data_IF_271966648632
#
_entry.id   IF_271966648632
#
_cell.length_a   1.000
_cell.length_b   1.000
_cell.length_c   1.000
_cell.angle_alpha   90.00
_cell.angle_beta   90.00
_cell.angle_gamma   90.00
#
_symmetry.space_group_name_H-M   'P 1'
#
loop_
_entity.id
_entity.type
_entity.pdbx_description
1 polymer ?
#
# COMPACT_ATOMS: atom_id res chain seq x y z
N UNK A 1 2.66 10.55 18.41
CA UNK A 1 2.93 10.91 17.15
C UNK A 1 2.77 9.19 16.40
N UNK A 2 1.64 9.32 15.70
CA UNK A 2 1.19 8.29 14.80
C UNK A 2 1.94 6.82 14.54
N UNK A 3 1.50 5.72 14.16
CA UNK A 3 2.12 5.05 13.53
C UNK A 3 3.30 5.47 11.91
N UNK A 4 2.40 5.93 11.15
CA UNK A 4 2.55 6.38 10.10
C UNK A 4 3.99 7.02 10.36
N UNK A 5 3.76 8.71 11.38
CA UNK A 5 5.10 9.27 11.48
C UNK A 5 6.75 8.41 12.12
N UNK A 6 6.39 7.64 12.88
CA UNK A 6 6.79 6.81 13.49
C UNK A 6 7.86 5.92 12.23
N UNK A 7 7.22 5.28 11.57
CA UNK A 7 7.98 4.37 10.47
C UNK A 7 8.29 5.04 9.54
N UNK A 8 7.80 6.75 9.07
CA UNK A 8 8.50 7.34 7.96
C UNK A 8 9.91 7.98 8.67
N UNK A 9 10.08 8.20 10.24
CA UNK A 9 10.92 8.92 10.66
C UNK A 9 12.24 7.67 11.16
N UNK A 10 11.18 6.48 10.80
CA UNK A 10 12.76 5.41 11.08
C UNK A 10 13.11 5.39 10.21
N UNK A 11 12.28 5.32 8.72
CA UNK A 11 13.11 5.25 7.62
C UNK A 11 14.18 6.48 6.98
N UNK A 12 14.01 7.56 7.63
CA UNK A 12 14.75 8.36 7.58
C UNK A 12 15.64 8.42 7.90
N UNK A 13 15.96 7.83 8.90
CA UNK A 13 17.26 7.62 10.39
C UNK A 13 18.11 6.58 8.91
N UNK A 14 17.47 5.91 8.17
CA UNK A 14 18.81 5.09 7.26
C UNK A 14 18.72 5.50 6.04
N UNK A 15 18.55 6.53 5.87
CA UNK A 15 18.48 7.31 4.28
C UNK A 15 19.88 7.94 4.65
N UNK A 16 20.81 7.45 3.64
CA UNK A 16 22.23 8.32 3.68
C UNK A 16 22.48 9.51 3.31
N UNK A 17 24.05 10.36 3.07
CA UNK A 17 24.12 11.44 2.78
C UNK A 17 23.37 12.24 1.89
N UNK A 18 23.30 10.91 0.46
CA UNK A 18 22.90 11.73 -0.36
C UNK A 18 21.32 11.32 -0.87
N UNK A 19 20.74 10.85 0.48
CA UNK A 19 19.49 10.28 -0.07
C UNK A 19 19.19 9.08 -0.17
N UNK A 20 19.59 8.24 -0.58
CA UNK A 20 19.74 6.47 -0.79
C UNK A 20 19.72 5.99 0.25
N UNK A 21 18.93 4.62 -0.01
CA UNK A 21 18.76 3.65 1.28
C UNK A 21 19.50 2.37 0.60
N UNK A 22 20.58 1.41 1.08
CA UNK A 22 20.94 0.63 0.63
C UNK A 22 19.71 -0.33 1.01
N UNK A 23 19.06 -1.42 0.19
CA UNK A 23 17.98 -1.76 0.73
C UNK A 23 18.88 -3.80 -0.04
N UNK A 24 18.63 -4.79 0.81
CA UNK A 24 19.04 -6.66 0.70
C UNK A 24 17.70 -6.75 -0.27
N UNK A 25 17.86 -6.87 -1.58
CA UNK A 25 17.03 -7.85 -2.13
C UNK A 25 16.96 -9.42 -2.41
N UNK A 26 15.97 -10.25 -3.44
CA UNK A 26 16.69 -11.36 -3.12
C UNK A 26 17.94 -12.01 -3.82
N UNK A 27 18.00 -13.20 -2.99
CA UNK A 27 19.74 -14.02 -3.32
C UNK A 27 20.62 -13.80 -2.71
N UNK A 28 20.38 -12.48 -1.90
CA UNK A 28 21.69 -11.39 -0.74
C UNK A 28 22.01 -10.45 -2.30
N UNK A 29 21.44 -9.84 -3.20
CA UNK A 29 21.74 -8.81 -4.38
C UNK A 29 21.65 -7.67 -2.96
N UNK A 30 22.06 -6.58 -3.53
CA UNK A 30 22.22 -5.07 -2.34
C UNK A 30 21.76 -3.82 -3.28
N UNK A 31 21.05 -3.36 -3.52
CA UNK A 31 20.89 -2.23 -4.16
C UNK A 31 20.67 -0.66 -3.75
N UNK A 32 21.16 0.33 -4.11
CA UNK A 32 20.54 1.68 -3.66
C UNK A 32 19.22 2.21 -4.09
N UNK A 33 18.06 2.46 -3.36
CA UNK A 33 17.16 3.32 -3.77
C UNK A 33 16.83 4.42 -3.18
N UNK A 34 16.18 5.12 -3.78
CA UNK A 34 15.40 6.48 -3.15
C UNK A 34 14.08 6.40 -3.18
N UNK A 35 13.25 7.62 -1.88
CA UNK A 35 12.49 8.35 -1.72
C UNK A 35 11.51 9.16 -2.09
N UNK A 36 10.97 9.33 -2.59
CA UNK A 36 10.83 11.18 -3.30
C UNK A 36 9.14 10.76 -3.15
N UNK A 37 8.99 12.12 -2.00
CA UNK A 37 7.57 11.88 -1.17
C UNK A 37 7.45 13.65 -1.47
N UNK A 38 6.07 13.66 -2.44
CA UNK A 38 5.63 14.60 -2.97
C UNK A 38 5.00 15.07 -1.13
N UNK A 39 4.60 16.95 -1.43
CA UNK A 39 4.21 17.86 -0.03
C UNK A 39 2.56 17.14 0.55
N UNK A 40 2.57 17.50 1.29
CA UNK A 40 1.11 17.51 2.19
C UNK A 40 -0.33 17.65 0.87
N UNK A 41 -1.00 17.56 1.11
CA UNK A 41 -2.19 17.15 0.28
C UNK A 41 -2.84 18.52 1.54
N UNK A 42 -3.54 19.20 0.65
CA UNK A 42 -4.74 20.17 0.84
C UNK A 42 -6.15 19.69 1.13
N UNK A 43 -6.60 20.47 2.25
CA UNK A 43 -7.84 20.23 2.39
C UNK A 43 -8.96 19.69 1.05
N UNK A 44 -8.49 20.88 0.55
CA UNK A 44 -9.26 21.11 -1.42
C UNK A 44 -9.12 20.14 -1.54
N UNK A 45 -7.98 18.94 -1.83
CA UNK A 45 -7.50 18.26 -2.58
C UNK A 45 -8.32 16.79 -1.91
N UNK A 46 -8.46 16.70 -0.81
CA UNK A 46 -9.14 15.85 0.17
C UNK A 46 -10.54 15.61 0.01
N UNK A 47 -11.02 16.48 -0.47
CA UNK A 47 -12.42 16.77 -0.74
C UNK A 47 -12.96 16.29 -2.02
N UNK A 48 -11.76 15.92 -2.56
CA UNK A 48 -12.36 15.54 -4.16
C UNK A 48 -12.12 13.97 -4.35
N UNK A 49 -12.15 13.35 -3.21
CA UNK A 49 -12.24 11.91 -3.22
C UNK A 49 -13.91 11.57 -2.65
N UNK A 50 -14.38 10.87 -3.49
CA UNK A 50 -15.73 10.34 -3.35
C UNK A 50 -16.12 9.13 -2.23
N UNK A 51 -15.27 8.65 -1.18
CA UNK A 51 -15.25 8.09 -0.48
C UNK A 51 -15.13 8.11 0.76
N UNK A 52 -15.30 7.79 2.01
CA UNK A 52 -15.07 7.82 3.54
C UNK A 52 -13.30 7.33 3.48
N UNK A 53 -12.35 8.30 3.36
CA UNK A 53 -10.79 8.39 3.15
C UNK A 53 -10.54 7.41 4.93
N UNK A 54 -10.11 6.27 4.96
CA UNK A 54 -9.44 5.60 6.17
C UNK A 54 -8.74 7.17 7.04
N UNK A 55 -8.52 7.11 8.13
CA UNK A 55 -7.86 7.95 8.49
C UNK A 55 -6.41 8.01 9.15
N UNK A 56 -5.98 6.48 8.78
CA UNK A 56 -4.52 6.59 8.97
C UNK A 56 -3.54 6.60 7.50
N UNK A 57 -4.38 6.33 6.15
CA UNK A 57 -4.37 6.64 4.83
C UNK A 57 -4.57 8.19 4.65
N UNK A 58 -5.41 9.15 5.12
CA UNK A 58 -5.42 10.31 5.44
C UNK A 58 -4.67 11.07 5.57
N UNK A 59 -3.81 10.86 7.18
CA UNK A 59 -2.92 11.16 7.84
C UNK A 59 -1.54 11.17 6.72
N UNK A 60 -1.54 9.87 6.16
CA UNK A 60 -0.51 9.96 5.07
C UNK A 60 -0.70 11.02 3.94
N UNK A 61 -1.61 10.94 3.64
CA UNK A 61 -1.73 12.24 2.59
C UNK A 61 -1.40 14.15 2.79
N UNK A 62 -2.04 13.87 4.42
CA UNK A 62 -1.77 15.10 5.16
C UNK A 62 0.05 15.37 5.19
N UNK A 63 0.75 14.55 5.02
CA UNK A 63 2.32 14.38 5.09
C UNK A 63 2.69 14.03 3.76
N UNK A 64 2.11 13.76 2.81
CA UNK A 64 3.08 13.40 1.57
C UNK A 64 1.43 13.15 0.87
N UNK A 65 1.27 13.64 -0.05
CA UNK A 65 0.12 14.01 -1.24
C UNK A 65 0.72 12.77 -2.71
N UNK A 66 0.63 11.43 -2.07
CA UNK A 66 1.46 10.41 -3.32
C UNK A 66 3.19 11.02 -3.53
N UNK A 67 3.71 10.28 -3.59
CA UNK A 67 5.21 10.00 -4.26
C UNK A 67 5.39 8.45 -4.36
N UNK A 68 7.01 8.01 -4.48
CA UNK A 68 7.38 6.94 -4.93
C UNK A 68 8.05 6.34 -3.86
N UNK A 69 8.17 5.03 -3.71
CA UNK A 69 9.33 4.91 -2.34
C UNK A 69 9.65 3.38 -3.18
N UNK A 70 11.14 3.46 -2.63
CA UNK A 70 11.84 2.34 -3.24
C UNK A 70 12.17 2.32 -4.57
N UNK A 71 12.00 3.61 -5.17
CA UNK A 71 12.61 3.80 -6.50
C UNK A 71 14.22 3.60 -6.89
N UNK A 72 14.61 2.62 -7.84
CA UNK A 72 15.90 2.71 -7.62
C UNK A 72 16.56 4.05 -9.06
N UNK A 73 17.76 4.89 -8.71
CA UNK A 73 17.66 6.35 -9.28
C UNK A 73 18.06 5.96 -10.63
N UNK A 74 18.63 5.23 -11.16
CA UNK A 74 18.73 5.01 -12.84
C UNK A 74 18.14 4.08 -13.40
N UNK A 75 16.87 3.52 -12.97
CA UNK A 75 16.30 2.48 -13.76
C UNK A 75 14.37 2.53 -13.41
N UNK A 76 14.73 3.63 -12.14
CA UNK A 76 12.86 3.56 -12.05
C UNK A 76 12.41 2.63 -11.26
N UNK A 77 11.24 1.73 -11.48
CA UNK A 77 10.51 0.81 -10.74
C UNK A 77 9.94 0.91 -9.59
N UNK A 78 9.71 1.84 -9.37
CA UNK A 78 9.65 2.32 -7.41
C UNK A 78 7.97 2.17 -7.52
N UNK A 79 7.97 1.82 -6.23
CA UNK A 79 6.50 1.92 -6.37
C UNK A 79 5.40 3.24 -5.82
N UNK A 80 4.56 3.47 -6.31
CA UNK A 80 3.81 4.83 -6.79
C UNK A 80 3.15 4.64 -6.07
N UNK A 81 2.96 5.95 -4.96
CA UNK A 81 1.72 6.34 -3.97
C UNK A 81 1.03 7.33 -4.77
N UNK A 82 -0.19 7.60 -4.94
CA UNK A 82 -1.19 8.02 -5.99
C UNK A 82 -1.50 9.16 -5.28
N UNK A 83 -1.31 10.95 -5.97
CA UNK A 83 -1.90 11.66 -5.60
C UNK A 83 -3.32 11.53 -5.67
N UNK A 84 -4.23 12.61 -5.40
CA UNK A 84 -5.70 12.33 -5.65
C UNK A 84 -6.45 12.38 -6.80
N UNK A 85 -5.60 13.28 -7.39
CA UNK A 85 -6.08 13.46 -8.70
C UNK A 85 -5.47 11.89 -9.63
N UNK A 86 -4.23 11.82 -9.91
CA UNK A 86 -4.37 10.28 -10.00
C UNK A 86 -4.99 8.79 -9.31
N UNK A 87 -5.29 9.10 -8.53
CA UNK A 87 -6.45 7.95 -7.58
C UNK A 87 -7.41 8.19 -9.10
N UNK A 88 -8.57 9.52 -8.60
CA UNK A 88 -9.79 9.42 -9.38
C UNK A 88 -9.20 8.79 -11.05
N UNK A 89 -8.14 9.28 -11.66
CA UNK A 89 -7.48 8.95 -12.66
C UNK A 89 -7.37 6.92 -13.12
N UNK A 90 -6.77 6.56 -12.40
CA UNK A 90 -6.34 5.36 -12.55
C UNK A 90 -8.05 4.62 -12.27
N UNK A 91 -8.95 4.92 -11.44
CA UNK A 91 -10.30 4.63 -11.06
C UNK A 91 -11.35 4.95 -12.21
N UNK A 92 -10.98 5.82 -13.64
CA UNK A 92 -11.47 5.99 -14.52
C UNK A 92 -11.50 5.25 -15.13
N UNK A 93 -10.01 4.41 -15.64
CA UNK A 93 -9.27 3.39 -16.51
C UNK A 93 -10.70 2.43 -17.04
N UNK A 94 -11.10 2.30 -18.83
CA UNK A 94 -11.84 1.74 -19.01
C UNK A 94 -11.48 0.29 -18.91
N UNK A 95 -12.28 -0.68 -18.46
CA UNK A 95 -11.82 -2.27 -18.15
C UNK A 95 -11.14 -2.77 -17.30
N UNK A 96 -11.17 -1.81 -16.48
CA UNK A 96 -10.98 -2.04 -14.64
C UNK A 96 -12.41 -2.16 -13.97
N UNK A 97 -13.36 -3.14 -13.92
CA UNK A 97 -14.72 -3.02 -13.56
C UNK A 97 -14.37 -2.89 -11.69
N UNK A 98 -13.82 -1.65 -11.18
CA UNK A 98 -13.82 -1.62 -9.60
C UNK A 98 -14.79 -1.60 -8.82
N UNK A 99 -15.24 -2.47 -8.13
CA UNK A 99 -16.45 -2.37 -7.52
C UNK A 99 -16.48 -1.14 -6.52
N UNK A 100 -17.92 -0.53 -6.46
CA UNK A 100 -18.06 0.75 -5.74
C UNK A 100 -17.22 1.10 -4.25
N UNK A 101 -17.32 1.98 -4.16
CA UNK A 101 -15.78 3.15 -3.35
C UNK A 101 -14.60 1.72 -2.97
N UNK A 102 -14.79 1.28 -4.10
CA UNK A 102 -12.91 0.92 -4.11
C UNK A 102 -12.12 1.57 -5.08
N UNK A 103 -11.15 2.30 -4.56
CA UNK A 103 -9.85 3.36 -5.10
C UNK A 103 -8.68 2.92 -4.87
N UNK A 104 -8.19 2.40 -5.91
CA UNK A 104 -6.42 2.59 -6.41
C UNK A 104 -6.19 3.71 -5.77
N UNK A 105 -4.92 3.04 -4.80
CA UNK A 105 -4.15 4.53 -4.10
C UNK A 105 -2.86 4.22 -4.14
N UNK A 106 -2.36 3.13 -4.38
CA UNK A 106 -1.17 3.21 -5.25
C UNK A 106 -0.97 2.17 -6.15
N UNK A 107 0.67 2.22 -7.13
CA UNK A 107 0.79 1.12 -8.32
C UNK A 107 2.50 0.98 -8.17
N UNK A 108 2.67 -0.18 -8.48
CA UNK A 108 3.95 -1.07 -8.81
C UNK A 108 3.84 -2.34 -9.33
N UNK A 109 5.46 -2.61 -9.37
CA UNK A 109 5.83 -4.39 -9.69
C UNK A 109 5.10 -4.65 -11.26
N UNK A 110 5.06 -3.50 -12.39
CA UNK A 110 4.29 -3.66 -13.44
C UNK A 110 2.90 -3.93 -13.66
N UNK A 111 2.01 -3.97 -12.72
CA UNK A 111 0.79 -4.40 -12.47
C UNK A 111 -0.08 -3.99 -11.12
N UNK A 112 1.01 -4.05 -10.26
CA UNK A 112 -0.06 -4.51 -8.77
C UNK A 112 -0.54 -3.07 -8.40
N UNK A 113 -1.65 -2.85 -7.87
CA UNK A 113 -2.20 -2.03 -7.58
C UNK A 113 -2.57 -2.55 -6.10
N UNK A 114 -2.41 -1.40 -5.12
CA UNK A 114 -2.99 -1.41 -4.25
C UNK A 114 -4.51 -0.28 -3.60
N UNK A 115 -5.29 -1.09 -3.09
CA UNK A 115 -6.89 -0.50 -3.12
C UNK A 115 -7.00 -0.29 -1.94
N UNK A 116 -7.95 1.04 -1.72
CA UNK A 116 -8.69 1.29 -0.36
C UNK A 116 -10.10 0.63 -0.55
N UNK A 117 -10.67 -0.24 -0.27
CA UNK A 117 -11.83 -0.52 -0.04
C UNK A 117 -12.79 -0.37 1.07
N UNK A 118 -13.93 -0.55 0.89
CA UNK A 118 -15.28 -0.52 1.76
C UNK A 118 -15.67 -1.38 2.72
N UNK A 119 -14.90 -3.01 2.67
CA UNK A 119 -15.05 -4.19 3.04
C UNK A 119 -14.03 -4.81 4.27
N UNK A 120 -14.04 -4.85 5.45
CA UNK A 120 -13.01 -4.83 6.39
C UNK A 120 -12.93 -6.64 6.03
N UNK A 121 -11.94 -6.93 6.25
CA UNK A 121 -11.59 -8.11 6.18
C UNK A 121 -10.27 -8.85 7.22
N UNK A 122 -10.27 -9.41 8.09
CA UNK A 122 -9.40 -9.62 9.31
C UNK A 122 -9.55 -8.29 10.27
N UNK A 123 -8.01 -7.42 10.23
CA UNK A 123 -8.05 -6.31 10.55
C UNK A 123 -8.16 -5.09 9.49
N UNK A 124 -7.81 -5.21 8.83
CA UNK A 124 -7.92 -4.10 7.48
C UNK A 124 -8.73 -3.81 6.64
N UNK A 125 -8.64 -3.23 5.59
CA UNK A 125 -9.63 -2.35 4.40
C UNK A 125 -9.11 -2.72 2.91
N UNK A 126 -7.35 -2.92 2.80
CA UNK A 126 -7.02 -2.94 1.68
C UNK A 126 -6.90 -4.38 0.99
N UNK A 127 -7.12 -4.40 -0.45
CA UNK A 127 -6.68 -5.39 -1.22
C UNK A 127 -5.83 -4.99 -2.24
N UNK A 128 -5.06 -6.15 -2.91
CA UNK A 128 -4.22 -6.18 -3.51
C UNK A 128 -4.85 -6.75 -5.03
N UNK A 129 -4.17 -5.74 -6.08
CA UNK A 129 -4.84 -6.40 -6.98
C UNK A 129 -3.79 -6.03 -8.50
N UNK A 130 -3.16 -7.83 -8.87
CA UNK A 130 -2.68 -7.32 -10.52
C UNK A 130 -3.03 -7.25 -11.66
N UNK A 131 -2.53 -6.68 -12.63
CA UNK A 131 -3.41 -6.49 -13.65
C UNK A 131 -3.40 -7.98 -14.34
N UNK A 132 -5.17 -7.64 -14.85
CA UNK A 132 -5.06 -9.29 -15.69
C UNK A 132 -6.07 -10.22 -14.53
N UNK A 133 -6.51 -10.18 -13.24
CA UNK A 133 -7.14 -10.53 -12.34
C UNK A 133 -8.39 -9.41 -11.92
N UNK A 134 -9.42 -10.52 -11.88
CA UNK A 134 -10.75 -9.89 -11.59
C UNK A 134 -11.11 -9.50 -9.99
N UNK A 135 -11.70 -8.65 -9.57
CA UNK A 135 -11.97 -8.50 -8.47
C UNK A 135 -12.87 -9.62 -7.42
N UNK A 136 -13.15 -10.81 -8.23
CA UNK A 136 -13.60 -12.03 -7.79
C UNK A 136 -12.40 -12.87 -7.13
N UNK A 137 -11.71 -12.50 -7.01
CA UNK A 137 -9.93 -13.05 -6.49
C UNK A 137 -9.98 -12.64 -5.02
N UNK A 138 -9.98 -13.79 -4.20
CA UNK A 138 -9.56 -12.99 -2.31
C UNK A 138 -8.14 -12.32 -1.95
N UNK A 139 -7.99 -11.23 -2.43
CA UNK A 139 -6.73 -10.93 -2.67
C UNK A 139 -6.49 -9.88 -1.63
N UNK A 140 -7.67 -9.67 -0.48
CA UNK A 140 -7.67 -9.19 0.57
C UNK A 140 -6.36 -9.50 1.71
N UNK A 141 -5.64 -8.33 1.86
CA UNK A 141 -4.58 -8.34 2.76
C UNK A 141 -4.70 -8.38 4.10
N UNK A 142 -5.87 -8.07 4.91
CA UNK A 142 -5.77 -7.94 6.22
C UNK A 142 -5.48 -6.97 6.65
N UNK A 143 -5.04 -5.70 6.35
CA UNK A 143 -4.20 -4.54 6.84
C UNK A 143 -4.64 -3.35 6.78
N UNK A 144 -4.49 -2.41 7.50
CA UNK A 144 -4.71 -1.39 7.27
C UNK A 144 -3.68 -0.35 6.75
N UNK A 145 -3.58 0.61 6.32
CA UNK A 145 -2.78 1.19 5.49
C UNK A 145 -1.09 1.22 6.52
N UNK A 146 -1.40 1.92 7.64
CA UNK A 146 -0.21 2.16 8.33
C UNK A 146 0.40 0.72 8.53
N UNK A 147 0.06 -0.43 8.52
CA UNK A 147 0.20 -1.81 8.91
C UNK A 147 0.55 -2.30 7.76
N UNK A 148 0.17 -1.99 6.37
CA UNK A 148 1.08 -2.07 5.31
C UNK A 148 2.39 -1.41 5.15
N UNK A 149 1.99 -0.28 5.05
CA UNK A 149 3.36 0.44 4.81
C UNK A 149 4.79 0.07 6.01
N UNK A 150 4.05 -0.17 7.20
CA UNK A 150 5.41 -0.55 8.09
C UNK A 150 6.39 -1.91 7.66
N UNK A 151 5.04 -2.76 7.42
CA UNK A 151 5.53 -4.01 6.65
C UNK A 151 6.25 -4.07 5.05
N UNK A 152 5.94 -3.02 4.47
CA UNK A 152 6.60 -2.71 3.12
C UNK A 152 7.78 -2.28 3.33
N UNK A 153 8.07 -1.28 4.40
CA UNK A 153 8.99 -0.64 4.71
C UNK A 153 9.89 -1.68 5.64
N UNK A 154 10.04 -2.72 6.25
CA UNK A 154 10.55 -3.92 6.77
C UNK A 154 10.60 -4.75 5.77
N UNK A 155 10.41 -4.68 5.18
CA UNK A 155 10.18 -6.00 3.67
C UNK A 155 11.03 -5.29 2.28
N UNK A 156 11.67 -3.93 2.94
CA UNK A 156 12.67 -3.51 1.96
C UNK A 156 12.19 -3.22 0.50
N UNK A 157 10.73 -2.79 0.26
CA UNK A 157 9.63 -3.13 -0.69
C UNK A 157 9.99 -4.01 -1.61
N UNK A 158 9.92 -5.23 -1.17
CA UNK A 158 9.40 -6.73 -1.46
C UNK A 158 7.69 -6.94 -1.25
N UNK A 159 7.35 -7.80 -2.17
CA UNK A 159 5.82 -8.03 -1.81
C UNK A 159 5.19 -8.37 -0.89
N UNK A 160 5.86 -8.55 0.08
CA UNK A 160 6.09 -9.76 1.50
C UNK A 160 3.92 -10.02 1.48
N UNK A 161 2.83 -9.41 1.15
CA UNK A 161 2.25 -10.18 0.75
C UNK A 161 1.70 -11.27 0.09
N UNK A 162 3.00 -11.66 -0.86
CA UNK A 162 3.21 -13.29 -1.68
C UNK A 162 4.03 -14.02 -0.97
N UNK A 163 4.24 -13.87 0.62
CA UNK A 163 5.39 -14.58 1.38
C UNK A 163 4.61 -15.70 1.98
N UNK A 164 3.71 -16.06 1.91
CA UNK A 164 2.50 -16.80 2.18
C UNK A 164 2.07 -17.39 3.53
N UNK A 165 2.21 -15.96 4.21
CA UNK A 165 1.65 -15.84 5.69
C UNK A 165 -0.35 -15.57 5.04
N UNK A 166 -0.67 -16.61 4.39
CA UNK A 166 -2.16 -16.46 4.55
C UNK A 166 -2.31 -16.71 6.30
N UNK A 167 -3.26 -15.78 6.68
CA UNK A 167 -3.75 -16.24 8.09
C UNK A 167 -4.88 -17.47 7.92
N UNK A 168 -4.28 -18.57 8.13
CA UNK A 168 -5.31 -19.40 8.12
C UNK A 168 -6.68 -18.87 8.37
N UNK A 169 -7.83 -19.44 7.99
CA UNK A 169 -9.22 -19.22 8.39
C UNK A 169 -9.31 -19.56 9.61
N UNK A 170 -9.85 -18.72 10.41
CA UNK A 170 -9.99 -19.10 11.87
C UNK A 170 -10.67 -20.56 11.74
N UNK A 171 -10.58 -21.84 12.17
CA UNK A 171 -11.03 -23.05 12.05
C UNK A 171 -12.26 -22.72 13.52
N UNK A 172 -13.27 -22.15 12.67
CA UNK A 172 -14.57 -22.50 13.84
C UNK A 172 -14.44 -24.22 14.00
N UNK A 173 -14.08 -24.21 15.42
CA UNK A 173 -14.69 -25.90 15.62
C UNK A 173 -15.69 -25.24 16.34
N UNK A 174 -16.64 -25.91 15.25
CA UNK A 174 -18.01 -26.40 15.82
C UNK A 174 -17.84 -27.68 16.61
N UNK A 175 -17.95 -27.27 18.02
CA UNK A 175 -18.17 -28.39 19.03
C UNK A 175 -19.08 -29.25 18.50
N UNK A 176 -18.95 -30.46 17.64
CA UNK A 176 -19.64 -31.53 17.66
C UNK A 176 -19.93 -32.24 19.17
N UNK A 177 -20.94 -31.54 20.54
CA UNK A 177 -21.58 -31.89 20.79
C UNK A 177 -23.16 -32.87 20.74
N UNK A 178 -22.08 -33.91 20.43
CA UNK A 178 -23.21 -35.31 20.76
C UNK A 178 -22.78 -36.63 21.11
N UNK A 179 -22.49 -36.78 22.18
CA UNK A 179 -22.53 -37.78 22.79
C UNK A 179 -23.88 -37.76 23.90
#
# INVERSE_FOLDING_TARGET
MSKIQLTLKALNKRVDADGLLEVQQEDGGVEKVEMIFNPPATEEELQKLPFIVPEDYKEFLRLHHGGLIFNHPKYGAGFEFFTVDEILEHRAIPGYDYPDNWFPIAYGYDGCYLIVTDKWVGNGYLYVMDTGYNFEDDMFIGMTFEDWLEKFILAQGSKFWEWGFRIPPILNFQSDENY
#
